data_IF_867905270057
#
_entry.id   IF_867905270057
#
_cell.length_a   1.000
_cell.length_b   1.000
_cell.length_c   1.000
_cell.angle_alpha   90.00
_cell.angle_beta   90.00
_cell.angle_gamma   90.00
#
_symmetry.space_group_name_H-M   'P 1'
#
loop_
_entity.id
_entity.type
_entity.pdbx_description
1 polymer ?
#
# COMPACT_ATOMS: atom_id res chain seq x y z
N UNK A 1 -8.41 11.12 19.58
CA UNK A 1 -9.37 10.79 18.45
C UNK A 1 -9.77 9.52 18.55
N UNK A 2 -10.59 9.30 17.44
CA UNK A 2 -11.30 7.80 17.49
C UNK A 2 -10.70 6.82 16.67
N UNK A 3 -10.23 5.74 16.58
CA UNK A 3 -9.55 4.67 15.95
C UNK A 3 -10.13 5.02 14.48
N UNK A 4 -11.44 5.55 13.88
CA UNK A 4 -11.99 5.41 12.87
C UNK A 4 -11.29 6.76 11.91
N UNK A 5 -10.77 7.60 12.84
CA UNK A 5 -10.49 8.91 11.88
C UNK A 5 -9.47 8.80 11.47
N UNK A 6 -8.35 8.26 12.83
CA UNK A 6 -6.69 8.26 12.48
C UNK A 6 -6.75 7.12 11.24
N UNK A 7 -7.34 5.63 10.98
CA UNK A 7 -7.27 4.98 9.95
C UNK A 7 -8.10 5.61 8.30
N UNK A 8 -9.02 6.00 8.78
CA UNK A 8 -9.35 6.79 7.13
C UNK A 8 -8.42 7.86 7.36
N UNK A 9 -7.77 8.93 7.61
CA UNK A 9 -6.97 9.56 7.39
C UNK A 9 -5.67 8.82 7.06
N UNK A 10 -5.33 8.06 7.64
CA UNK A 10 -4.48 7.08 6.88
C UNK A 10 -4.23 6.52 5.77
N UNK A 11 -4.81 5.80 5.15
CA UNK A 11 -5.57 5.53 3.82
C UNK A 11 -5.25 6.50 3.08
N UNK A 12 -6.52 7.65 3.52
CA UNK A 12 -6.49 8.65 2.33
C UNK A 12 -5.45 9.68 2.56
N UNK A 13 -4.19 9.39 3.67
CA UNK A 13 -2.70 9.91 3.27
C UNK A 13 -2.03 9.23 2.34
N UNK A 14 -1.93 7.95 2.24
CA UNK A 14 -1.12 7.10 1.23
C UNK A 14 -1.61 6.97 0.05
N UNK A 15 -3.23 6.83 -0.02
CA UNK A 15 -3.71 6.87 -1.31
C UNK A 15 -3.29 8.56 -2.33
N UNK A 16 -3.19 9.44 -1.45
CA UNK A 16 -2.56 10.96 -2.09
C UNK A 16 -1.37 10.91 -3.17
N UNK A 17 -0.59 10.16 -2.25
CA UNK A 17 0.70 9.60 -2.64
C UNK A 17 0.58 8.64 -4.14
N UNK A 18 -0.35 7.43 -4.45
CA UNK A 18 -0.83 6.98 -5.40
C UNK A 18 -1.52 7.72 -6.36
N UNK A 19 -2.22 8.36 -6.27
CA UNK A 19 -3.08 9.12 -6.90
C UNK A 19 -1.83 10.16 -7.21
N UNK A 20 -1.22 10.89 -6.87
CA UNK A 20 0.14 11.65 -7.43
C UNK A 20 0.97 11.11 -8.57
N UNK A 21 1.07 9.80 -8.11
CA UNK A 21 2.32 9.01 -9.04
C UNK A 21 1.09 8.38 -10.10
N UNK A 22 -0.28 8.09 -10.39
CA UNK A 22 -0.84 7.38 -11.57
C UNK A 22 -0.87 8.53 -12.26
N UNK A 23 -1.01 9.83 -11.61
CA UNK A 23 -1.59 11.07 -12.37
C UNK A 23 -0.32 11.60 -13.42
N UNK A 24 1.24 11.47 -12.47
CA UNK A 24 2.04 11.72 -13.21
C UNK A 24 2.89 10.61 -13.93
N UNK A 25 2.16 9.89 -14.39
CA UNK A 25 2.33 8.33 -15.32
C UNK A 25 0.85 8.51 -16.56
N UNK A 26 0.03 9.80 -16.63
CA UNK A 26 -1.12 9.76 -17.39
C UNK A 26 -1.57 8.49 -17.38
N UNK A 27 -2.20 8.04 -16.48
CA UNK A 27 -2.60 6.74 -15.75
C UNK A 27 -4.08 6.67 -15.55
N UNK A 28 -4.71 7.94 -14.93
CA UNK A 28 -5.70 7.95 -14.09
C UNK A 28 -7.25 7.51 -15.20
N UNK A 29 -7.12 7.51 -16.53
CA UNK A 29 -7.91 6.99 -17.25
C UNK A 29 -7.61 5.18 -17.56
N UNK A 30 -6.87 5.03 -17.21
CA UNK A 30 -6.36 3.67 -17.06
C UNK A 30 -6.21 2.63 -16.13
N UNK A 31 -6.68 3.78 -14.78
CA UNK A 31 -7.22 2.79 -13.69
C UNK A 31 -8.82 2.13 -13.15
N UNK A 32 -8.62 1.22 -12.61
CA UNK A 32 -9.63 0.79 -11.70
C UNK A 32 -9.59 0.92 -10.48
N UNK A 33 -10.40 1.19 -9.04
CA UNK A 33 -10.26 1.12 -7.93
C UNK A 33 -11.77 0.38 -7.68
N UNK A 34 -11.47 -0.64 -6.36
CA UNK A 34 -12.73 -1.20 -5.47
C UNK A 34 -12.85 -0.78 -4.40
N UNK A 35 -13.33 0.53 -3.99
CA UNK A 35 -13.60 1.12 -3.06
C UNK A 35 -14.66 0.64 -2.10
N UNK A 36 -14.47 -0.54 -0.87
CA UNK A 36 -15.64 -1.09 -0.17
C UNK A 36 -16.70 -2.31 -1.07
N UNK A 37 -15.93 -2.48 -2.32
CA UNK A 37 -16.34 -4.00 -2.23
C UNK A 37 -15.68 -5.03 -2.22
N UNK A 38 -16.33 -5.88 -1.52
CA UNK A 38 -15.89 -7.53 -1.35
C UNK A 38 -15.16 -8.25 -2.53
N UNK A 39 -13.65 -8.45 -2.59
CA UNK A 39 -13.30 -9.74 -3.38
C UNK A 39 -13.52 -10.74 -2.91
N UNK A 40 -14.07 -11.62 -3.50
CA UNK A 40 -13.96 -12.96 -3.03
C UNK A 40 -12.65 -13.72 -3.59
N UNK A 41 -12.05 -15.00 -2.82
CA UNK A 41 -11.16 -16.03 -2.80
C UNK A 41 -11.81 -16.67 -4.36
N UNK A 42 -10.87 -16.91 -5.13
CA UNK A 42 -11.21 -17.48 -6.43
C UNK A 42 -11.38 -19.09 -5.86
N UNK A 43 -10.63 -19.32 -4.92
CA UNK A 43 -10.75 -20.89 -4.12
C UNK A 43 -12.39 -21.43 -3.32
N UNK A 44 -12.44 -20.51 -3.11
CA UNK A 44 -13.70 -20.08 -2.25
C UNK A 44 -14.29 -18.56 -2.20
N UNK A 45 -15.54 -18.34 -3.04
CA UNK A 45 -16.22 -17.48 -3.41
C UNK A 45 -16.67 -16.99 -2.05
N UNK A 46 -17.28 -17.50 -1.10
CA UNK A 46 -17.31 -17.33 0.26
C UNK A 46 -16.38 -16.78 1.50
N UNK A 47 -15.64 -16.61 0.94
CA UNK A 47 -14.55 -15.71 1.78
C UNK A 47 -14.19 -14.32 0.98
N UNK A 48 -14.91 -13.62 1.69
CA UNK A 48 -14.46 -12.11 1.09
C UNK A 48 -13.98 -10.93 1.72
N UNK A 49 -13.45 -10.47 1.32
CA UNK A 49 -12.57 -9.36 2.00
C UNK A 49 -12.41 -8.38 1.25
N UNK A 50 -12.98 -7.09 2.02
CA UNK A 50 -12.79 -5.76 1.52
C UNK A 50 -11.46 -4.94 1.74
N UNK A 51 -10.42 -4.52 0.78
CA UNK A 51 -9.57 -4.08 1.01
C UNK A 51 -10.00 -1.87 1.58
N UNK A 52 -9.11 -2.05 2.44
CA UNK A 52 -9.02 -0.29 2.75
C UNK A 52 -9.00 0.78 1.78
N UNK A 53 -7.90 0.44 0.09
CA UNK A 53 -7.89 0.73 -0.89
C UNK A 53 -7.64 0.26 -1.66
N UNK A 54 -7.80 -0.32 -3.20
CA UNK A 54 -7.22 -0.73 -4.08
C UNK A 54 -7.05 -0.38 -5.55
N UNK A 55 -6.29 -0.63 -5.93
CA UNK A 55 -6.04 0.10 -7.41
C UNK A 55 -5.26 -1.66 -8.73
N UNK A 56 -6.02 -1.26 -9.75
CA UNK A 56 -5.67 -2.07 -10.74
C UNK A 56 -5.77 -1.41 -12.65
N UNK A 57 -4.64 -2.16 -13.27
CA UNK A 57 -4.83 -1.97 -14.69
C UNK A 57 -6.69 -1.75 -14.90
N UNK A 58 -7.66 -0.70 -15.59
CA UNK A 58 -8.57 -1.36 -16.18
C UNK A 58 -8.69 -2.20 -17.47
N UNK A 59 -7.65 -2.34 -18.05
CA UNK A 59 -7.02 -3.53 -19.34
C UNK A 59 -5.68 -4.27 -18.56
N UNK A 60 -6.20 -5.04 -17.82
CA UNK A 60 -4.72 -5.75 -17.60
C UNK A 60 -4.09 -6.57 -18.94
N UNK A 61 -3.22 -7.17 -18.95
CA UNK A 61 -2.44 -7.93 -19.86
C UNK A 61 -3.11 -9.26 -19.81
N UNK A 62 -2.81 -10.01 -21.23
CA UNK A 62 -3.46 -11.14 -21.18
C UNK A 62 -2.98 -12.13 -20.25
N UNK A 63 -3.69 -13.06 -19.27
CA UNK A 63 -3.44 -14.24 -18.35
C UNK A 63 -3.87 -13.57 -16.84
N UNK A 64 -4.11 -11.98 -16.54
CA UNK A 64 -4.29 -11.41 -15.91
C UNK A 64 -5.98 -10.89 -15.68
N UNK A 65 -6.98 -11.17 -14.67
CA UNK A 65 -8.08 -10.69 -14.49
C UNK A 65 -8.29 -9.10 -14.42
N UNK A 66 -9.36 -8.81 -15.28
CA UNK A 66 -9.71 -7.21 -14.80
C UNK A 66 -10.55 -7.24 -13.20
N UNK A 67 -11.77 -8.04 -12.85
CA UNK A 67 -12.03 -7.93 -11.89
C UNK A 67 -11.32 -7.93 -10.92
N UNK A 68 -10.15 -7.65 -10.61
CA UNK A 68 -9.31 -7.96 -9.65
C UNK A 68 -8.38 -6.01 -9.29
N UNK A 69 -7.60 -6.25 -7.67
CA UNK A 69 -6.64 -5.29 -7.70
C UNK A 69 -5.62 -6.01 -7.82
N UNK A 70 -4.60 -5.12 -8.18
CA UNK A 70 -3.14 -5.49 -8.67
C UNK A 70 -2.39 -4.94 -7.12
N UNK A 71 -2.63 -3.90 -6.52
CA UNK A 71 -2.10 -3.24 -5.50
C UNK A 71 -3.21 -2.95 -4.46
N UNK A 72 -2.64 -3.22 -3.52
CA UNK A 72 -4.09 -3.55 -2.39
C UNK A 72 -3.47 -2.30 -1.09
N UNK A 73 -3.90 -1.49 -0.05
CA UNK A 73 -3.37 -1.06 1.06
C UNK A 73 -4.20 -1.51 1.89
N UNK A 74 -3.92 -1.93 3.38
CA UNK A 74 -4.57 -2.33 4.55
C UNK A 74 -3.85 -1.59 5.41
N UNK A 75 -4.40 -0.56 6.38
CA UNK A 75 -4.35 -0.03 7.25
C UNK A 75 -4.56 -0.96 8.52
N UNK A 76 -3.51 -1.00 9.73
CA UNK A 76 -3.98 -1.59 11.07
C UNK A 76 -3.26 0.07 12.23
N UNK A 77 -4.56 0.42 13.15
CA UNK A 77 -4.44 1.29 14.11
C UNK A 77 -4.71 -0.49 15.36
N UNK A 78 -5.11 -1.00 15.52
CA UNK A 78 -5.80 -1.41 16.75
C UNK A 78 -5.22 -3.03 16.24
N UNK A 79 -5.23 -3.71 14.82
CA UNK A 79 -4.85 -4.80 14.76
C UNK A 79 -3.23 -4.85 15.07
N UNK A 80 -2.64 -5.73 15.14
CA UNK A 80 -1.75 -6.64 15.52
C UNK A 80 -0.57 -6.71 14.03
N UNK A 81 0.74 -6.38 13.98
CA UNK A 81 1.48 -6.51 12.42
C UNK A 81 0.87 -7.82 12.38
N UNK A 82 1.65 -9.01 13.06
CA UNK A 82 0.97 -10.37 12.36
C UNK A 82 -0.48 -10.44 12.40
N UNK A 83 -1.68 -9.68 11.83
CA UNK A 83 -2.77 -10.42 11.90
C UNK A 83 -2.81 -9.00 10.45
N UNK A 84 -2.17 -8.58 10.43
CA UNK A 84 -1.86 -7.55 9.02
C UNK A 84 -1.13 -8.26 8.22
N UNK A 85 0.22 -9.38 8.45
CA UNK A 85 0.71 -10.36 7.53
C UNK A 85 -0.01 -10.82 6.88
N UNK A 86 -0.92 -11.30 7.95
CA UNK A 86 -2.31 -12.07 7.55
C UNK A 86 -3.14 -11.99 6.13
N UNK A 87 -3.30 -10.48 6.50
CA UNK A 87 -4.49 -10.01 5.41
C UNK A 87 -3.53 -9.67 4.30
N UNK A 88 -1.80 -9.45 4.28
CA UNK A 88 -1.20 -9.31 2.62
C UNK A 88 -1.31 -10.63 2.20
N UNK A 89 -0.87 -11.62 2.76
CA UNK A 89 -0.74 -13.02 2.39
C UNK A 89 -2.39 -13.56 1.96
N UNK A 90 -3.20 -13.03 2.12
CA UNK A 90 -4.43 -13.09 2.11
C UNK A 90 -4.55 -12.45 0.50
N UNK A 91 -4.47 -11.42 0.48
CA UNK A 91 -4.63 -10.65 -0.72
C UNK A 91 -3.27 -10.61 -1.82
N UNK A 92 -2.01 -11.20 -2.06
CA UNK A 92 -1.37 -11.84 -2.98
C UNK A 92 -1.16 -13.13 -3.11
N UNK A 93 -1.83 -13.64 -2.23
CA UNK A 93 -2.32 -15.63 -2.79
C UNK A 93 -2.95 -15.51 -4.31
N UNK A 94 -2.03 -16.51 -4.98
CA UNK A 94 -2.67 -16.06 -6.13
C UNK A 94 -4.02 -17.04 -6.54
N UNK A 95 -4.52 -17.81 -5.34
CA UNK A 95 -5.96 -18.59 -4.98
C UNK A 95 -6.94 -17.83 -4.59
N UNK A 96 -6.74 -16.50 -3.69
CA UNK A 96 -6.98 -15.66 -3.20
C UNK A 96 -7.55 -14.20 -3.75
N UNK A 97 -6.96 -13.40 -3.33
CA UNK A 97 -7.10 -12.05 -4.08
C UNK A 97 -5.72 -11.56 -4.89
N UNK A 98 -5.37 -12.49 -5.40
CA UNK A 98 -4.21 -12.11 -6.22
C UNK A 98 -3.51 -10.97 -7.12
N UNK A 99 -3.97 -10.28 -5.90
CA UNK A 99 -2.66 -9.45 -5.86
C UNK A 99 -1.54 -9.19 -6.51
N UNK A 100 -0.53 -8.51 -6.81
CA UNK A 100 1.06 -8.38 -7.17
C UNK A 100 1.59 -7.89 -5.88
N UNK A 101 0.72 -6.77 -5.17
CA UNK A 101 1.23 -6.02 -4.55
C UNK A 101 0.28 -6.04 -3.55
N UNK A 102 0.69 -6.19 -2.04
CA UNK A 102 0.06 -5.63 -0.92
C UNK A 102 0.61 -4.78 -0.05
N UNK A 103 0.49 -3.56 0.61
CA UNK A 103 0.80 -2.52 1.25
C UNK A 103 0.64 -2.57 2.17
N UNK A 104 0.91 -3.10 3.74
CA UNK A 104 0.09 -2.86 4.82
C UNK A 104 1.05 -1.80 5.81
N UNK A 105 0.32 -1.15 6.49
CA UNK A 105 0.93 0.18 7.08
C UNK A 105 0.08 0.46 8.47
N UNK A 106 1.23 -0.25 9.32
CA UNK A 106 0.66 -0.56 11.05
C UNK A 106 1.27 0.67 11.91
N UNK A 107 0.14 1.31 12.25
CA UNK A 107 0.17 2.36 13.06
C UNK A 107 0.42 2.20 14.55
N UNK A 108 1.13 2.57 15.19
CA UNK A 108 1.31 2.94 16.62
C UNK A 108 0.59 3.64 17.84
N UNK A 109 0.68 3.54 18.83
CA UNK A 109 -0.13 4.42 19.94
C UNK A 109 1.20 5.63 20.57
N UNK A 110 2.67 5.40 19.64
CA UNK A 110 3.57 6.13 19.64
C UNK A 110 4.28 6.57 18.11
N UNK A 111 5.04 7.43 18.54
CA UNK A 111 5.80 7.91 17.07
C UNK A 111 6.29 6.99 16.48
N UNK A 112 5.70 5.82 15.88
CA UNK A 112 6.34 4.65 15.05
C UNK A 112 5.26 4.11 13.93
N UNK A 113 5.61 4.21 12.86
CA UNK A 113 4.90 3.37 12.07
C UNK A 113 5.73 2.59 11.39
N UNK A 114 5.07 1.45 10.85
CA UNK A 114 5.88 0.24 9.79
C UNK A 114 4.80 0.27 8.62
N UNK A 115 5.63 0.06 7.42
CA UNK A 115 5.46 -0.28 6.04
C UNK A 115 6.31 -1.62 5.77
N UNK A 116 4.70 -2.28 5.31
CA UNK A 116 5.09 -3.58 5.17
C UNK A 116 4.70 -3.69 3.60
N UNK A 117 5.53 -4.07 2.57
CA UNK A 117 5.07 -4.88 0.80
C UNK A 117 5.61 -6.12 0.64
N UNK A 118 4.10 -6.98 0.85
CA UNK A 118 4.15 -8.00 0.31
C UNK A 118 3.84 -8.34 -1.68
N UNK A 119 4.68 -9.06 -2.05
CA UNK A 119 4.42 -9.56 -3.33
C UNK A 119 3.99 -10.71 -3.62
N UNK A 120 2.86 -11.13 -4.74
CA UNK A 120 2.54 -12.59 -5.23
C UNK A 120 1.64 -12.46 -6.30
N UNK A 121 0.76 -13.56 -6.12
CA UNK A 121 -0.43 -13.45 -7.72
C UNK A 121 -0.10 -14.49 -8.49
N UNK A 122 -0.43 -14.76 -9.45
CA UNK A 122 -0.70 -15.70 -10.77
C UNK A 122 0.84 -15.84 -11.25
N UNK A 123 1.99 -14.92 -11.25
CA UNK A 123 3.04 -15.19 -12.17
C UNK A 123 4.37 -14.54 -10.83
N UNK A 124 3.55 -14.66 -9.55
CA UNK A 124 4.48 -14.41 -8.52
C UNK A 124 4.62 -15.27 -7.45
N UNK A 125 5.42 -16.19 -7.33
CA UNK A 125 5.80 -16.95 -5.90
C UNK A 125 5.13 -16.20 -4.41
N UNK A 126 4.65 -17.09 -3.57
CA UNK A 126 3.79 -15.91 -2.62
C UNK A 126 4.50 -15.97 -1.56
N UNK A 127 5.21 -14.20 -1.37
CA UNK A 127 6.08 -14.44 -0.29
C UNK A 127 5.74 -14.69 1.05
N UNK A 128 6.92 -15.32 1.44
CA UNK A 128 6.47 -15.88 2.87
C UNK A 128 7.07 -14.72 4.50
N UNK A 129 7.50 -13.63 3.65
CA UNK A 129 7.85 -12.35 4.43
C UNK A 129 7.88 -11.37 3.28
N UNK A 130 7.55 -9.96 4.21
CA UNK A 130 7.52 -8.92 3.11
C UNK A 130 8.36 -8.70 2.42
N UNK A 131 8.59 -7.93 1.25
CA UNK A 131 9.68 -7.59 0.42
C UNK A 131 10.58 -6.45 0.93
N UNK A 132 9.57 -5.27 1.12
CA UNK A 132 10.25 -4.07 1.77
C UNK A 132 9.76 -4.05 3.75
N UNK A 133 10.49 -3.64 4.09
CA UNK A 133 10.10 -3.55 5.60
C UNK A 133 10.50 -2.42 6.50
N UNK A 134 9.57 -1.53 6.11
CA UNK A 134 10.15 0.21 6.71
C UNK A 134 9.78 0.35 8.27
N UNK A 135 10.67 0.77 9.05
CA UNK A 135 10.06 0.94 10.28
C UNK A 135 10.60 2.78 10.50
N UNK A 136 9.62 3.75 10.89
CA UNK A 136 9.84 5.00 10.78
C UNK A 136 9.22 5.55 12.38
N UNK A 137 10.52 5.66 12.88
CA UNK A 137 9.95 6.18 14.33
C UNK A 137 10.84 7.96 14.66
N UNK A 138 10.16 8.37 15.60
CA UNK A 138 10.87 9.63 16.37
C UNK A 138 11.38 9.84 17.41
N UNK A 139 12.70 10.07 17.28
CA UNK A 139 13.97 10.19 18.40
C UNK A 139 12.98 10.74 20.03
N UNK A 140 13.21 10.22 20.96
CA UNK A 140 12.50 11.46 21.90
C UNK A 140 13.11 12.04 22.49
N UNK A 141 14.66 12.11 22.06
CA UNK A 141 15.37 12.95 23.11
C UNK A 141 15.74 14.12 21.78
N UNK A 142 15.49 14.05 20.13
CA UNK A 142 16.05 15.26 19.50
C UNK A 142 14.67 15.28 18.78
N UNK A 143 13.01 14.43 18.62
CA UNK A 143 12.29 15.02 17.89
C UNK A 143 12.55 14.48 16.49
N UNK A 144 14.06 14.19 16.26
CA UNK A 144 13.86 13.62 14.90
C UNK A 144 13.25 12.95 14.36
N UNK A 145 13.24 12.66 12.82
CA UNK A 145 12.46 11.29 12.52
C UNK A 145 13.75 10.21 11.90
N UNK A 146 13.61 8.99 12.20
CA UNK A 146 14.43 8.39 11.22
C UNK A 146 13.78 7.10 10.41
N UNK A 147 14.14 6.50 9.56
CA UNK A 147 13.57 5.78 8.36
C UNK A 147 14.51 4.47 8.96
N UNK A 148 14.58 3.44 8.72
CA UNK A 148 14.78 2.06 8.66
C UNK A 148 14.32 1.35 7.64
N UNK A 149 14.85 0.69 6.72
CA UNK A 149 15.05 0.37 5.22
C UNK A 149 15.15 1.09 4.34
N UNK A 150 15.17 0.67 3.11
CA UNK A 150 15.18 1.14 1.94
C UNK A 150 14.16 2.17 1.90
N UNK A 151 14.49 3.01 0.61
CA UNK A 151 13.11 4.08 -0.51
C UNK A 151 12.15 2.59 -0.56
N UNK A 152 10.85 2.83 -1.01
CA UNK A 152 9.92 2.29 -0.92
C UNK A 152 9.97 2.40 -2.90
N UNK A 153 9.69 1.25 -3.41
CA UNK A 153 9.67 0.96 -5.05
C UNK A 153 8.54 0.06 -5.09
N UNK A 154 7.24 0.73 -5.80
CA UNK A 154 6.42 -0.18 -6.55
C UNK A 154 7.00 -0.30 -7.94
N UNK A 155 6.95 -1.32 -8.06
CA UNK A 155 7.30 -1.75 -9.41
C UNK A 155 5.93 -1.69 -10.06
N UNK A 156 6.46 -0.60 -11.68
CA UNK A 156 5.37 -0.87 -12.50
C UNK A 156 5.23 -2.05 -13.28
N UNK A 157 5.73 -2.87 -13.22
CA UNK A 157 5.04 -3.85 -14.08
C UNK A 157 4.49 -4.77 -13.09
N UNK A 158 4.46 -4.78 -12.15
CA UNK A 158 3.19 -5.43 -11.18
C UNK A 158 2.51 -4.74 -10.79
N UNK A 159 2.29 -3.07 -10.87
CA UNK A 159 1.20 -2.41 -10.82
C UNK A 159 -0.17 -2.22 -11.79
N UNK A 160 0.87 -2.35 -12.85
CA UNK A 160 0.16 -2.33 -14.24
C UNK A 160 0.00 -3.19 -14.92
N UNK A 161 0.97 -4.61 -14.19
CA UNK A 161 0.23 -5.97 -14.74
C UNK A 161 0.82 -6.04 -15.92
N UNK A 162 1.95 -5.11 -16.80
CA UNK A 162 2.35 -5.29 -18.23
C UNK A 162 3.76 -3.92 -17.91
N UNK A 163 4.51 -4.28 -18.97
CA UNK A 163 5.84 -3.29 -18.80
C UNK A 163 5.48 -2.13 -19.72
N UNK A 164 6.39 -0.86 -18.77
CA UNK A 164 6.07 0.24 -19.53
C UNK A 164 6.03 0.22 -20.97
N UNK A 165 5.23 1.26 -21.57
CA UNK A 165 5.08 1.41 -23.29
C UNK A 165 6.36 1.89 -23.11
N UNK A 166 6.99 1.38 -24.74
CA UNK A 166 8.21 2.38 -25.43
C UNK A 166 8.22 3.29 -25.32
N UNK A 167 7.35 4.37 -25.87
CA UNK A 167 6.86 5.15 -26.33
C UNK A 167 6.54 6.59 -24.78
N UNK A 168 6.51 5.58 -23.49
CA UNK A 168 6.40 6.62 -22.88
C UNK A 168 7.33 6.80 -22.06
N UNK A 169 7.40 8.10 -21.74
CA UNK A 169 8.55 8.57 -20.89
C UNK A 169 8.00 8.89 -19.75
N UNK A 170 7.03 8.75 -19.28
CA UNK A 170 5.98 8.85 -17.82
C UNK A 170 5.75 7.83 -16.98
N UNK A 171 6.18 6.68 -17.62
CA UNK A 171 5.78 5.46 -17.36
C UNK A 171 7.09 4.34 -16.20
N UNK A 172 6.87 4.47 -14.99
CA UNK A 172 8.01 4.04 -13.91
C UNK A 172 7.24 3.94 -13.28
N UNK A 173 8.78 3.19 -12.19
CA UNK A 173 8.30 2.79 -10.99
C UNK A 173 7.79 4.42 -9.83
N UNK A 174 7.21 3.28 -8.66
CA UNK A 174 7.15 4.71 -8.05
C UNK A 174 7.94 4.49 -6.91
N UNK A 175 8.71 5.41 -6.37
CA UNK A 175 9.85 5.74 -5.70
C UNK A 175 9.53 6.79 -4.68
N UNK A 176 8.81 6.62 -3.26
CA UNK A 176 9.34 7.28 -2.26
C UNK A 176 10.24 7.22 -1.29
N UNK A 177 10.90 8.31 -1.52
CA UNK A 177 12.45 8.31 -0.79
C UNK A 177 12.17 8.77 0.30
N UNK A 178 13.24 9.07 1.13
CA UNK A 178 13.12 9.03 2.60
C UNK A 178 12.51 10.26 3.30
N UNK A 179 13.10 11.40 2.52
CA UNK A 179 12.53 12.26 3.35
C UNK A 179 10.74 12.29 2.43
N UNK A 180 10.34 11.78 1.87
CA UNK A 180 8.27 11.37 1.56
C UNK A 180 8.03 10.49 2.57
N UNK A 181 8.96 9.62 2.57
CA UNK A 181 8.28 8.51 4.24
C UNK A 181 8.59 9.11 5.68
N UNK A 182 9.16 10.41 5.42
CA UNK A 182 9.42 11.22 6.85
C UNK A 182 8.18 12.20 7.01
N UNK A 183 7.45 12.56 5.48
CA UNK A 183 6.25 13.37 5.27
C UNK A 183 5.19 12.56 6.01
N UNK A 184 4.95 11.59 5.20
CA UNK A 184 4.13 10.52 5.20
C UNK A 184 3.82 10.25 6.81
N UNK A 185 5.00 9.99 7.60
CA UNK A 185 5.34 9.82 9.09
C UNK A 185 4.65 10.91 9.79
N UNK A 186 5.23 11.71 9.69
CA UNK A 186 4.74 13.25 10.21
C UNK A 186 3.49 13.83 10.02
N UNK A 187 2.99 13.33 9.06
CA UNK A 187 1.25 14.08 9.04
C UNK A 187 0.55 12.82 9.62
N UNK A 188 1.02 11.44 9.49
CA UNK A 188 0.01 10.71 10.38
C UNK A 188 0.11 11.11 11.72
N UNK A 189 1.33 11.23 12.24
CA UNK A 189 1.67 11.66 14.11
C UNK A 189 0.75 12.86 14.27
N UNK A 190 0.72 13.96 13.75
CA UNK A 190 0.64 15.26 13.98
C UNK A 190 -1.09 14.97 13.78
N UNK A 191 -1.84 14.17 13.20
CA UNK A 191 -2.90 13.45 12.93
C UNK A 191 -3.62 12.98 14.57
N UNK A 192 -2.45 11.99 14.72
CA UNK A 192 -2.52 11.16 15.91
C UNK A 192 -2.35 12.02 17.18
N UNK A 193 -1.80 13.03 16.97
CA UNK A 193 -1.82 13.92 18.02
C UNK A 193 -0.70 13.67 18.86
N UNK A 194 0.22 12.83 18.22
CA UNK A 194 1.44 12.12 18.82
C UNK A 194 2.72 13.42 18.97
N UNK A 195 2.51 13.75 17.58
CA UNK A 195 3.51 15.43 17.87
C UNK A 195 2.66 16.44 17.23
N UNK A 196 3.54 17.32 17.77
CA UNK A 196 2.92 18.72 17.11
C UNK A 196 3.39 19.24 15.00
N UNK A 197 2.27 20.43 14.68
CA UNK A 197 2.54 20.49 13.44
C UNK A 197 3.54 21.80 13.93
N UNK A 198 4.89 21.53 13.46
CA UNK A 198 6.11 22.92 13.35
C UNK A 198 5.43 24.07 12.83
N UNK A 199 5.49 25.20 13.53
CA UNK A 199 5.41 26.33 13.16
C UNK A 199 6.49 27.01 11.92
#
# INVERSE_FOLDING_TARGET
MAPSLIHGFTVGRLEKEIIRWITGMDLLDNIETWPGSGIPALDNPTNIRTPDASYGPSQPAVGFSDDRPSFVIEVGYIQTLPSLDSHARWWVDPNKGNAALCLVCKLDRTPRLVIDIWEGGAHIAPATRPQYHIVMAQKRNTGEITVRGNPLAIRFPLFMRRLPRPESLVERDLILDIEDLKKIARDIWIKQGLIRSGG
#
